data_IF_650313795215
#
_entry.id   IF_650313795215
#
_cell.length_a   1.000
_cell.length_b   1.000
_cell.length_c   1.000
_cell.angle_alpha   90.00
_cell.angle_beta   90.00
_cell.angle_gamma   90.00
#
_symmetry.space_group_name_H-M   'P 1'
#
loop_
_entity.id
_entity.type
_entity.pdbx_description
1 polymer ?
#
# COMPACT_ATOMS: atom_id res chain seq x y z
N UNK A 1 -11.04 11.72 -17.89
CA UNK A 1 -10.96 10.63 -16.73
C UNK A 1 -9.66 9.98 -16.14
N UNK A 2 -9.20 8.99 -17.11
CA UNK A 2 -8.12 7.89 -16.71
C UNK A 2 -6.63 8.97 -16.12
N UNK A 3 -6.30 10.36 -16.85
CA UNK A 3 -5.20 11.31 -16.27
C UNK A 3 -5.20 11.74 -15.18
N UNK A 4 -6.56 11.43 -14.39
CA UNK A 4 -7.21 12.36 -12.84
C UNK A 4 -6.41 10.95 -12.05
N UNK A 5 -6.15 9.75 -12.41
CA UNK A 5 -6.29 8.63 -12.02
C UNK A 5 -5.15 8.55 -10.81
N UNK A 6 -3.87 9.27 -12.09
CA UNK A 6 -2.39 9.25 -11.92
C UNK A 6 -2.03 10.65 -11.54
N UNK A 7 -2.83 11.65 -11.13
CA UNK A 7 -2.22 12.71 -10.92
C UNK A 7 -2.62 12.62 -9.22
N UNK A 8 -1.68 12.71 -8.24
CA UNK A 8 -1.34 12.62 -6.66
C UNK A 8 -2.91 13.46 -6.32
N UNK A 9 -2.93 14.89 -7.11
CA UNK A 9 -3.43 15.62 -6.50
C UNK A 9 -5.13 15.20 -6.39
N UNK A 10 -5.55 14.97 -8.17
CA UNK A 10 -6.92 14.52 -7.53
C UNK A 10 -6.84 13.36 -7.12
N UNK A 11 -6.50 12.08 -7.31
CA UNK A 11 -6.10 11.05 -5.99
C UNK A 11 -6.50 11.12 -5.29
N UNK A 12 -5.78 12.04 -4.55
CA UNK A 12 -5.96 12.20 -2.87
C UNK A 12 -6.89 13.24 -2.31
N UNK A 13 -7.62 14.20 -3.16
CA UNK A 13 -8.71 14.97 -3.14
C UNK A 13 -10.27 14.02 -3.22
N UNK A 14 -9.58 12.64 -4.56
CA UNK A 14 -10.96 11.75 -4.48
C UNK A 14 -11.02 10.88 -3.52
N UNK A 15 -9.79 9.86 -2.71
CA UNK A 15 -10.10 9.72 -1.74
C UNK A 15 -10.52 10.08 -0.59
N UNK A 16 -10.30 10.98 -0.28
CA UNK A 16 -10.88 11.85 0.94
C UNK A 16 -11.89 12.39 0.58
N UNK A 17 -12.24 13.02 -0.20
CA UNK A 17 -14.07 13.15 -0.48
C UNK A 17 -14.55 11.80 -0.58
N UNK A 18 -14.33 10.68 -1.04
CA UNK A 18 -14.75 9.43 -0.85
C UNK A 18 -15.49 9.25 0.84
N UNK A 19 -14.23 9.44 1.30
CA UNK A 19 -14.14 8.29 2.94
C UNK A 19 -15.41 9.98 3.70
N UNK A 20 -14.90 11.02 3.44
CA UNK A 20 -15.44 12.18 4.12
C UNK A 20 -17.02 11.97 3.78
N UNK A 21 -17.40 11.77 2.68
CA UNK A 21 -18.75 11.65 2.14
C UNK A 21 -19.37 10.43 2.77
N UNK A 22 -18.62 9.31 2.33
CA UNK A 22 -19.23 8.11 3.69
C UNK A 22 -19.28 7.87 4.41
N UNK A 23 -18.48 8.64 5.53
CA UNK A 23 -18.49 8.51 6.85
C UNK A 23 -19.42 9.98 7.16
N UNK A 24 -19.69 11.21 6.47
CA UNK A 24 -21.02 11.59 7.29
C UNK A 24 -22.41 10.99 6.60
N UNK A 25 -22.69 10.10 5.17
CA UNK A 25 -23.66 9.50 5.13
C UNK A 25 -23.74 8.52 6.45
N UNK A 26 -23.30 7.82 6.96
CA UNK A 26 -22.57 7.20 8.16
C UNK A 26 -23.29 7.98 9.20
N UNK A 27 -23.22 9.42 9.60
CA UNK A 27 -23.79 9.94 10.41
C UNK A 27 -25.10 10.22 10.51
N UNK A 28 -25.28 10.69 9.07
CA UNK A 28 -26.72 10.96 9.01
C UNK A 28 -27.75 9.86 9.16
N UNK A 29 -27.17 8.77 9.10
CA UNK A 29 -28.02 7.27 9.46
C UNK A 29 -27.84 7.04 10.95
N UNK A 30 -27.28 7.32 11.73
CA UNK A 30 -26.81 7.71 13.08
C UNK A 30 -26.26 5.96 13.38
N UNK A 31 -25.57 5.57 11.97
CA UNK A 31 -24.51 4.77 12.14
C UNK A 31 -22.83 4.89 12.99
N UNK A 32 -22.71 5.64 12.82
CA UNK A 32 -21.32 6.45 13.38
C UNK A 32 -22.06 7.42 14.39
N UNK A 33 -21.21 7.45 15.94
CA UNK A 33 -21.52 8.19 17.01
C UNK A 33 -21.09 10.11 16.74
N UNK A 34 -21.99 11.02 17.16
CA UNK A 34 -21.45 12.49 16.37
C UNK A 34 -20.23 12.57 16.29
N UNK A 35 -19.40 12.88 15.05
CA UNK A 35 -18.58 13.69 14.83
C UNK A 35 -18.46 14.89 15.62
N UNK A 36 -16.90 14.92 16.47
CA UNK A 36 -16.61 16.22 16.79
C UNK A 36 -15.92 17.30 15.96
N UNK A 37 -15.96 18.56 15.80
CA UNK A 37 -15.67 19.37 15.21
C UNK A 37 -14.31 19.54 14.85
N UNK A 38 -13.13 18.90 16.20
CA UNK A 38 -11.73 18.12 15.96
C UNK A 38 -11.63 17.58 14.47
N UNK A 39 -12.59 16.68 14.47
CA UNK A 39 -12.58 15.89 13.27
C UNK A 39 -12.41 16.53 11.93
N UNK A 40 -13.30 17.17 11.79
CA UNK A 40 -13.36 17.99 10.70
C UNK A 40 -12.44 18.92 9.99
N UNK A 41 -11.94 19.83 11.23
CA UNK A 41 -11.02 20.55 10.98
C UNK A 41 -9.54 19.74 10.71
N UNK A 42 -9.46 18.41 11.35
CA UNK A 42 -8.06 17.69 11.13
C UNK A 42 -7.96 17.54 9.79
N UNK A 43 -9.21 16.98 9.22
CA UNK A 43 -9.38 16.53 7.57
C UNK A 43 -9.04 17.74 6.79
N UNK A 44 -9.80 18.70 6.97
CA UNK A 44 -9.46 20.11 6.53
C UNK A 44 -8.51 20.38 6.62
N UNK A 45 -7.94 20.99 7.46
CA UNK A 45 -6.19 21.16 7.07
C UNK A 45 -5.10 20.07 6.73
N UNK A 46 -5.81 18.96 7.13
CA UNK A 46 -4.80 17.59 6.11
C UNK A 46 -4.96 17.86 4.38
N UNK A 47 -6.48 18.22 4.04
CA UNK A 47 -6.50 17.96 2.62
C UNK A 47 -6.13 19.44 2.00
N UNK A 48 -5.87 20.66 2.69
CA UNK A 48 -5.42 21.33 2.43
C UNK A 48 -4.07 21.96 2.18
N UNK A 49 -3.26 21.17 3.47
CA UNK A 49 -2.14 21.00 3.44
C UNK A 49 -1.23 20.54 2.63
N UNK A 50 -1.86 18.85 2.01
CA UNK A 50 -1.38 18.05 1.00
C UNK A 50 -1.40 18.96 -0.39
N UNK A 51 -2.83 19.98 -0.54
CA UNK A 51 -2.80 20.44 -1.76
C UNK A 51 -1.63 21.27 -1.73
N UNK A 52 -1.64 22.39 -0.58
CA UNK A 52 -0.79 23.42 -0.86
C UNK A 52 0.60 22.82 -1.02
N UNK A 53 1.30 21.70 -0.66
CA UNK A 53 2.37 21.38 -0.96
C UNK A 53 2.57 20.80 -2.23
N UNK A 54 1.60 20.15 -2.61
CA UNK A 54 1.76 19.84 -3.83
C UNK A 54 1.42 21.21 -4.53
N UNK A 55 0.97 22.25 -4.88
CA UNK A 55 1.09 23.42 -5.81
C UNK A 55 2.67 23.98 -5.95
N UNK A 56 2.51 24.35 -4.13
CA UNK A 56 3.97 24.79 -4.18
C UNK A 56 4.94 23.96 -5.21
N UNK A 57 5.54 22.67 -5.34
CA UNK A 57 6.49 22.29 -5.74
C UNK A 57 6.29 22.49 -7.71
N UNK A 58 4.76 22.61 -7.92
CA UNK A 58 4.52 22.80 -9.11
C UNK A 58 4.70 24.33 -9.71
N UNK A 59 4.72 25.18 -9.02
CA UNK A 59 5.00 26.70 -9.05
C UNK A 59 6.42 26.44 -9.27
N UNK A 60 7.61 26.27 -7.85
CA UNK A 60 8.67 26.07 -7.85
C UNK A 60 9.60 25.07 -9.12
N UNK A 61 8.74 24.60 -9.99
CA UNK A 61 9.25 23.84 -11.10
C UNK A 61 9.06 24.49 -12.49
N UNK A 62 8.06 25.73 -12.24
CA UNK A 62 7.73 26.67 -13.72
C UNK A 62 8.81 27.42 -13.32
N UNK A 63 9.23 28.03 -12.22
CA UNK A 63 10.03 29.01 -12.15
C UNK A 63 11.67 28.55 -12.61
N UNK A 64 11.87 27.50 -12.01
CA UNK A 64 13.49 27.09 -12.53
C UNK A 64 13.20 27.18 -13.72
N UNK A 65 14.78 27.71 -14.17
CA UNK A 65 15.66 28.08 -15.69
C UNK A 65 15.90 26.23 -15.85
N UNK A 66 16.38 25.70 -16.99
CA UNK A 66 16.10 24.76 -17.53
C UNK A 66 17.92 24.70 -17.10
N UNK A 67 18.56 25.82 -16.69
CA UNK A 67 20.22 25.16 -16.40
C UNK A 67 20.57 24.30 -14.90
N UNK A 68 19.42 24.00 -14.87
CA UNK A 68 19.61 23.46 -13.35
C UNK A 68 19.20 22.00 -13.13
N UNK A 69 19.14 21.30 -14.44
CA UNK A 69 18.82 19.86 -13.90
C UNK A 69 19.89 19.28 -14.30
N UNK A 70 20.30 18.59 -12.73
CA UNK A 70 21.24 17.72 -12.24
C UNK A 70 21.00 16.57 -13.27
N UNK A 71 22.88 16.65 -14.32
CA UNK A 71 22.77 15.53 -15.15
C UNK A 71 22.92 14.12 -14.85
N UNK A 72 21.18 13.83 -15.17
CA UNK A 72 20.76 12.48 -15.06
C UNK A 72 22.05 12.08 -15.34
N UNK A 73 22.78 10.67 -14.51
CA UNK A 73 23.59 9.76 -14.90
C UNK A 73 23.07 9.26 -16.22
N UNK A 74 24.36 8.87 -17.01
CA UNK A 74 23.95 7.82 -18.53
C UNK A 74 23.41 6.46 -18.05
N UNK A 75 21.53 6.45 -17.76
CA UNK A 75 21.37 4.90 -17.62
C UNK A 75 21.53 4.66 -18.77
N UNK A 76 21.03 3.32 -18.72
CA UNK A 76 20.93 2.73 -19.94
C UNK A 76 19.80 2.70 -20.45
N UNK A 77 18.99 2.82 -21.66
CA UNK A 77 17.37 2.33 -21.72
C UNK A 77 16.89 1.13 -21.48
N UNK A 78 15.34 1.25 -20.75
CA UNK A 78 14.86 -0.17 -20.73
C UNK A 78 14.80 -0.78 -22.00
N UNK A 79 15.10 -1.78 -22.48
CA UNK A 79 15.11 -2.30 -23.50
C UNK A 79 13.97 -4.12 -23.27
N UNK A 80 13.63 -4.37 -24.44
CA UNK A 80 12.95 -5.75 -23.86
C UNK A 80 13.76 -7.03 -22.74
N UNK A 81 14.77 -6.86 -23.37
CA UNK A 81 15.83 -7.88 -22.94
C UNK A 81 15.91 -7.65 -21.20
N UNK A 82 16.15 -6.06 -21.25
CA UNK A 82 16.20 -5.59 -19.39
C UNK A 82 15.30 -5.88 -18.84
N UNK A 83 13.97 -5.51 -19.24
CA UNK A 83 12.65 -5.63 -18.82
C UNK A 83 12.12 -7.15 -18.33
N UNK A 84 12.78 -7.86 -19.43
CA UNK A 84 12.52 -9.36 -18.91
C UNK A 84 13.55 -10.37 -18.02
N UNK A 85 14.75 -9.74 -17.48
CA UNK A 85 15.39 -9.99 -16.86
C UNK A 85 15.39 -9.63 -15.23
N UNK A 86 14.89 -8.31 -15.41
CA UNK A 86 14.10 -7.58 -14.54
C UNK A 86 13.19 -8.77 -13.06
N UNK A 87 12.25 -8.76 -14.80
CA UNK A 87 10.87 -9.93 -14.56
C UNK A 87 11.24 -11.10 -14.01
N UNK A 88 12.11 -11.36 -14.69
CA UNK A 88 12.39 -13.18 -13.73
C UNK A 88 12.92 -12.93 -12.55
N UNK A 89 13.92 -12.11 -12.28
CA UNK A 89 14.27 -12.05 -11.13
C UNK A 89 13.58 -11.69 -9.63
N UNK A 90 12.48 -10.54 -10.38
CA UNK A 90 11.20 -10.46 -9.27
C UNK A 90 10.69 -11.58 -9.13
N UNK A 91 10.02 -11.74 -10.19
CA UNK A 91 9.39 -13.34 -9.96
C UNK A 91 9.71 -14.26 -9.25
N UNK A 92 11.33 -14.76 -9.53
CA UNK A 92 12.27 -15.64 -8.78
C UNK A 92 11.96 -15.24 -7.02
N UNK A 93 12.13 -13.99 -6.58
CA UNK A 93 11.44 -13.50 -5.53
C UNK A 93 10.66 -13.51 -4.79
N UNK A 94 9.62 -14.08 -5.48
CA UNK A 94 8.11 -13.95 -5.53
C UNK A 94 7.89 -15.33 -5.02
N UNK A 95 8.67 -16.43 -5.47
CA UNK A 95 8.45 -17.76 -5.77
C UNK A 95 9.43 -17.80 -4.66
N UNK A 96 9.87 -17.76 -3.94
CA UNK A 96 10.63 -17.62 -2.81
C UNK A 96 9.79 -16.87 -1.52
N UNK A 97 9.06 -16.31 -1.74
CA UNK A 97 8.44 -15.59 -0.65
C UNK A 97 7.01 -16.13 -0.30
N UNK A 98 6.87 -17.05 -1.81
CA UNK A 98 5.60 -18.47 -1.45
C UNK A 98 6.06 -19.53 -0.68
N UNK A 99 7.02 -19.90 -0.98
CA UNK A 99 8.13 -20.92 -0.24
C UNK A 99 8.19 -20.88 1.57
N UNK A 100 8.20 -19.10 1.70
CA UNK A 100 8.84 -18.82 2.67
C UNK A 100 7.74 -18.40 3.60
N UNK A 101 6.54 -18.30 3.17
CA UNK A 101 5.06 -18.70 3.64
C UNK A 101 5.26 -19.87 3.92
N UNK A 102 5.35 -20.58 2.92
CA UNK A 102 4.42 -22.29 3.57
C UNK A 102 5.52 -22.76 4.84
N UNK A 103 6.96 -22.68 4.57
CA UNK A 103 7.84 -22.72 5.50
C UNK A 103 7.22 -22.18 7.31
N UNK A 104 6.87 -20.56 6.94
CA UNK A 104 6.48 -20.12 7.95
C UNK A 104 5.12 -20.97 8.98
N UNK A 105 4.39 -21.25 8.17
CA UNK A 105 2.88 -22.17 7.96
C UNK A 105 3.30 -23.26 8.99
N UNK A 106 4.26 -24.57 8.66
CA UNK A 106 4.80 -25.65 9.19
C UNK A 106 5.33 -25.32 10.22
N UNK A 107 6.43 -24.47 10.32
CA UNK A 107 6.94 -23.92 11.76
C UNK A 107 5.64 -23.17 13.13
N UNK A 108 5.05 -22.82 12.46
CA UNK A 108 3.98 -22.16 13.10
C UNK A 108 3.13 -23.78 13.83
N UNK A 109 2.65 -24.30 12.72
CA UNK A 109 2.44 -25.50 13.27
C UNK A 109 2.77 -26.59 14.45
N UNK A 110 4.35 -26.97 13.80
CA UNK A 110 4.84 -27.61 14.96
C UNK A 110 5.31 -26.64 16.47
N UNK A 111 5.60 -25.45 16.29
CA UNK A 111 5.79 -24.89 17.75
C UNK A 111 4.66 -24.77 18.31
N UNK A 112 3.51 -24.84 17.68
CA UNK A 112 2.10 -24.94 18.75
C UNK A 112 1.60 -26.42 19.07
N UNK A 113 2.12 -27.52 18.39
CA UNK A 113 1.66 -28.56 18.57
C UNK A 113 0.57 -28.67 17.89
N UNK A 114 -0.11 -27.93 16.85
CA UNK A 114 -1.20 -28.20 16.04
C UNK A 114 -1.09 -28.78 14.43
N UNK A 115 -1.75 -29.48 14.23
CA UNK A 115 -1.65 -30.43 13.33
C UNK A 115 -2.19 -29.54 11.81
N UNK A 116 -1.20 -29.32 10.74
CA UNK A 116 -1.37 -28.60 9.79
C UNK A 116 -2.53 -28.37 8.94
N UNK A 117 -3.16 -29.70 9.01
CA UNK A 117 -4.34 -29.70 8.15
C UNK A 117 -5.82 -28.99 8.80
N UNK A 118 -5.27 -29.35 10.45
CA UNK A 118 -6.46 -28.39 11.18
C UNK A 118 -6.06 -26.78 10.86
N UNK A 119 -4.62 -26.31 11.25
CA UNK A 119 -4.21 -25.24 11.39
C UNK A 119 -4.89 -24.56 9.70
N UNK A 120 -4.76 -25.22 8.74
CA UNK A 120 -4.75 -24.29 7.36
C UNK A 120 -6.77 -24.60 6.94
N UNK A 121 -7.10 -25.41 7.82
CA UNK A 121 -8.94 -25.70 7.39
C UNK A 121 -9.69 -24.62 8.65
N UNK A 122 -9.12 -24.86 9.73
CA UNK A 122 -9.51 -23.29 11.15
C UNK A 122 -8.68 -22.17 10.52
N UNK A 123 -9.22 -21.51 9.92
CA UNK A 123 -8.90 -20.12 9.37
C UNK A 123 -8.71 -19.10 10.52
N UNK A 124 -9.95 -19.22 11.68
CA UNK A 124 -9.46 -18.55 13.02
C UNK A 124 -8.36 -18.81 13.42
N UNK A 125 -8.36 -20.03 13.87
CA UNK A 125 -6.63 -20.53 14.25
C UNK A 125 -5.56 -20.26 13.67
N UNK A 126 -6.02 -20.51 12.28
CA UNK A 126 -4.60 -19.94 11.58
C UNK A 126 -4.56 -18.25 11.79
N UNK A 127 -5.36 -17.52 11.82
CA UNK A 127 -5.46 -16.20 11.69
C UNK A 127 -4.86 -16.11 13.63
N UNK A 128 -5.41 -16.42 14.34
CA UNK A 128 -4.65 -16.31 15.79
C UNK A 128 -3.34 -16.12 15.36
N UNK A 129 -2.64 -17.96 15.44
CA UNK A 129 -1.71 -18.20 14.98
C UNK A 129 -0.73 -17.33 14.53
N UNK A 130 -1.28 -16.44 13.02
CA UNK A 130 -0.11 -16.01 12.76
C UNK A 130 0.17 -14.69 13.13
N UNK A 131 -0.64 -13.97 13.86
CA UNK A 131 -0.71 -12.95 14.74
C UNK A 131 -0.07 -13.24 16.34
N UNK A 132 0.12 -14.53 16.98
CA UNK A 132 0.10 -14.64 18.19
C UNK A 132 1.91 -13.80 18.33
N UNK A 133 1.98 -13.47 19.18
CA UNK A 133 2.95 -12.46 19.73
C UNK A 133 4.27 -13.01 19.41
N UNK A 134 5.28 -12.92 18.56
CA UNK A 134 6.92 -13.51 17.96
C UNK A 134 7.43 -13.57 19.88
N UNK A 135 7.61 -14.28 20.47
CA UNK A 135 8.82 -14.18 21.41
C UNK A 135 10.01 -14.35 21.23
N UNK A 136 10.81 -13.75 22.11
CA UNK A 136 12.47 -14.10 21.37
C UNK A 136 13.11 -15.77 21.27
N UNK A 137 12.20 -16.14 21.95
CA UNK A 137 12.37 -18.47 21.71
C UNK A 137 11.95 -18.59 20.03
N UNK A 138 10.78 -17.52 19.60
CA UNK A 138 10.70 -18.05 18.08
C UNK A 138 11.69 -17.31 17.14
N UNK A 139 13.21 -17.83 17.19
CA UNK A 139 14.19 -16.95 16.45
C UNK A 139 13.87 -17.77 14.25
N UNK A 140 13.53 -18.62 14.75
CA UNK A 140 12.94 -19.43 13.51
C UNK A 140 11.88 -18.70 12.47
N UNK A 141 10.89 -18.33 13.59
CA UNK A 141 9.64 -17.75 12.88
C UNK A 141 10.13 -16.17 12.45
N UNK A 142 10.85 -14.95 13.66
CA UNK A 142 11.16 -13.94 12.91
C UNK A 142 12.69 -13.99 11.90
N UNK A 143 13.30 -14.92 11.61
CA UNK A 143 13.99 -15.09 10.21
C UNK A 143 12.75 -15.19 9.18
N UNK A 144 11.91 -16.08 9.41
CA UNK A 144 11.01 -16.53 8.18
C UNK A 144 10.32 -15.07 7.69
N UNK A 145 9.89 -14.26 8.99
CA UNK A 145 9.39 -13.27 8.60
C UNK A 145 10.18 -11.81 8.06
N UNK A 146 11.43 -11.61 8.62
CA UNK A 146 12.41 -10.96 7.70
C UNK A 146 12.18 -11.50 6.60
N UNK A 147 12.67 -12.86 6.01
CA UNK A 147 12.86 -12.84 4.96
C UNK A 147 11.59 -13.13 3.53
N UNK A 148 10.56 -13.33 4.23
CA UNK A 148 9.37 -12.67 3.43
C UNK A 148 9.11 -11.19 3.61
N UNK A 149 9.64 -10.38 4.53
CA UNK A 149 9.49 -8.70 4.19
C UNK A 149 10.57 -8.43 3.12
N UNK A 150 11.59 -9.34 3.14
CA UNK A 150 12.66 -8.73 2.10
C UNK A 150 12.34 -9.47 0.52
N UNK A 151 11.75 -10.74 0.27
CA UNK A 151 11.20 -11.05 -0.63
C UNK A 151 10.36 -10.16 -1.29
N UNK A 152 9.09 -10.01 -0.46
CA UNK A 152 7.76 -9.38 -1.14
C UNK A 152 8.55 -7.88 -1.50
N UNK A 153 9.46 -7.05 -0.82
CA UNK A 153 9.57 -5.96 -1.07
C UNK A 153 10.08 -5.88 -2.53
N UNK A 154 10.87 -7.03 -3.18
CA UNK A 154 11.92 -7.09 -4.33
C UNK A 154 10.68 -7.67 -5.21
N UNK A 155 9.50 -8.33 -4.92
CA UNK A 155 8.52 -9.35 -5.88
C UNK A 155 7.67 -7.73 -5.96
N UNK A 156 7.61 -7.07 -5.33
CA UNK A 156 6.55 -6.13 -5.12
C UNK A 156 6.95 -4.72 -6.44
N UNK A 157 8.28 -4.33 -6.79
CA UNK A 157 8.91 -3.96 -8.02
C UNK A 157 8.54 -4.59 -9.30
N UNK A 158 8.48 -5.78 -9.22
CA UNK A 158 7.68 -6.94 -10.36
C UNK A 158 6.71 -6.20 -10.61
N UNK A 159 5.50 -6.14 -9.79
CA UNK A 159 4.01 -5.54 -10.75
C UNK A 159 4.27 -3.97 -11.08
N UNK A 160 5.14 -3.30 -10.79
CA UNK A 160 5.24 -1.85 -11.51
C UNK A 160 6.10 -2.38 -12.21
N UNK A 161 6.97 -3.42 -12.94
CA UNK A 161 7.62 -3.39 -14.27
C UNK A 161 6.25 -4.17 -15.06
N UNK A 162 5.54 -4.86 -14.40
CA UNK A 162 4.29 -5.42 -15.10
C UNK A 162 3.28 -4.54 -15.74
N UNK A 163 3.44 -3.57 -15.02
CA UNK A 163 2.30 -2.40 -15.43
C UNK A 163 3.34 -1.92 -16.99
N UNK A 164 4.53 -1.68 -17.07
CA UNK A 164 5.43 -1.53 -17.86
C UNK A 164 5.50 -2.35 -19.20
N UNK A 165 5.45 -3.67 -18.93
CA UNK A 165 5.35 -4.91 -19.56
C UNK A 165 4.30 -4.92 -20.09
N UNK A 166 2.81 -4.89 -19.92
CA UNK A 166 1.88 -4.25 -20.48
C UNK A 166 1.44 -3.31 -21.19
N UNK A 167 2.09 -2.25 -20.81
CA UNK A 167 2.13 -1.03 -21.78
C UNK A 167 3.04 -1.33 -23.54
N UNK A 168 4.50 -1.41 -22.92
CA UNK A 168 5.53 -1.93 -23.65
C UNK A 168 5.31 -2.74 -24.68
N UNK A 169 5.08 -4.21 -24.28
CA UNK A 169 5.30 -5.57 -24.89
C UNK A 169 3.96 -5.45 -25.68
N UNK A 170 4.45 -6.08 -27.13
CA UNK A 170 3.04 -6.67 -27.61
C UNK A 170 3.05 -7.83 -27.94
N UNK A 171 3.96 -8.96 -27.31
CA UNK A 171 3.66 -10.49 -27.49
C UNK A 171 2.93 -10.82 -26.68
N UNK A 172 2.08 -12.22 -27.08
CA UNK A 172 1.36 -12.38 -25.98
C UNK A 172 1.98 -13.64 -24.84
N UNK A 173 3.16 -13.24 -24.84
CA UNK A 173 3.86 -13.85 -23.87
C UNK A 173 3.86 -13.27 -22.52
N UNK A 174 3.57 -11.78 -22.78
CA UNK A 174 3.28 -10.85 -21.13
C UNK A 174 2.10 -11.59 -20.74
N UNK A 175 0.96 -11.88 -21.23
CA UNK A 175 -0.14 -12.22 -20.33
C UNK A 175 0.32 -13.63 -19.35
N UNK A 176 1.35 -14.77 -20.03
CA UNK A 176 2.16 -15.80 -19.14
C UNK A 176 2.56 -14.97 -18.10
N UNK A 177 3.24 -13.82 -18.20
CA UNK A 177 4.09 -13.50 -17.12
C UNK A 177 3.20 -12.95 -15.90
N UNK A 178 2.35 -12.08 -16.80
CA UNK A 178 1.18 -11.41 -15.47
C UNK A 178 0.73 -12.64 -15.16
N UNK A 179 0.01 -13.95 -15.50
CA UNK A 179 -0.60 -14.72 -15.19
C UNK A 179 0.54 -15.65 -13.50
N UNK A 180 1.58 -16.25 -13.83
CA UNK A 180 2.77 -16.47 -12.94
C UNK A 180 3.00 -15.65 -11.70
N UNK A 181 2.77 -14.23 -12.15
CA UNK A 181 2.81 -13.40 -11.01
C UNK A 181 1.35 -13.18 -10.26
N UNK A 182 0.92 -13.11 -10.56
CA UNK A 182 -0.82 -13.37 -10.01
C UNK A 182 -1.04 -14.48 -9.58
N UNK A 183 -0.61 -15.51 -9.89
CA UNK A 183 -0.60 -17.13 -9.20
C UNK A 183 0.36 -17.50 -7.88
N UNK A 184 1.63 -16.07 -7.91
CA UNK A 184 2.73 -16.13 -6.56
C UNK A 184 2.24 -15.50 -5.89
N UNK A 185 1.53 -14.18 -6.07
CA UNK A 185 0.48 -13.29 -5.12
C UNK A 185 -0.53 -14.08 -4.54
N UNK A 186 -1.11 -14.79 -5.01
CA UNK A 186 -2.59 -15.14 -4.85
C UNK A 186 -1.40 -16.38 -3.19
N UNK A 187 -0.81 -17.12 -4.17
CA UNK A 187 -0.40 -18.02 -2.98
C UNK A 187 0.19 -17.00 -1.79
N UNK A 188 1.14 -16.49 -1.89
CA UNK A 188 1.22 -15.40 -0.52
C UNK A 188 0.19 -15.41 0.01
N UNK A 189 -0.72 -14.28 -0.44
CA UNK A 189 -1.99 -13.84 -0.06
C UNK A 189 -2.65 -15.01 0.55
N UNK A 190 -2.75 -16.44 0.05
CA UNK A 190 -3.79 -17.47 1.10
C UNK A 190 -2.98 -17.70 1.86
N UNK A 191 -1.51 -18.02 2.13
CA UNK A 191 -0.74 -18.52 3.08
C UNK A 191 -0.79 -17.68 3.80
N UNK A 192 -0.59 -16.60 4.06
CA UNK A 192 -0.55 -14.78 4.94
C UNK A 192 -2.25 -14.87 5.30
N UNK A 193 -2.93 -15.38 4.52
CA UNK A 193 -4.65 -14.82 4.92
C UNK A 193 -4.65 -12.86 4.57
N UNK A 194 -3.98 -12.53 3.90
CA UNK A 194 -3.68 -11.35 3.85
C UNK A 194 -4.14 -10.64 2.35
N UNK A 195 -5.15 -10.06 2.27
CA UNK A 195 -5.88 -9.74 1.23
C UNK A 195 -4.67 -7.97 0.94
N UNK A 196 -4.51 -7.64 1.46
CA UNK A 196 -3.97 -5.81 1.63
C UNK A 196 -2.94 -6.58 0.39
N UNK A 197 -1.74 -7.09 0.79
CA UNK A 197 -0.37 -7.42 0.02
C UNK A 197 -0.79 -7.35 -1.75
N UNK A 198 -1.31 -8.50 -1.54
CA UNK A 198 -2.60 -8.79 -3.08
C UNK A 198 -2.94 -7.32 -4.04
N UNK A 199 -3.23 -6.85 -3.16
CA UNK A 199 -4.49 -5.45 -3.69
C UNK A 199 -3.62 -4.24 -3.76
N UNK A 200 -2.44 -4.39 -3.24
CA UNK A 200 -1.51 -3.09 -3.59
C UNK A 200 -0.56 -3.43 -4.80
N UNK A 201 -0.15 -4.74 -4.83
CA UNK A 201 0.75 -5.19 -6.10
C UNK A 201 -0.54 -5.36 -6.86
N UNK A 202 -1.52 -5.46 -6.98
CA UNK A 202 -2.42 -5.29 -8.72
C UNK A 202 -2.94 -3.73 -8.48
N UNK A 203 -2.70 -2.93 -7.95
CA UNK A 203 -2.30 -1.52 -7.48
C UNK A 203 -1.83 -0.63 -8.50
N UNK A 204 -0.19 -1.58 -8.28
CA UNK A 204 1.17 -0.94 -8.56
C UNK A 204 1.18 -1.10 -9.97
N UNK A 205 0.37 -2.53 -10.60
CA UNK A 205 0.61 -2.61 -12.13
C UNK A 205 -0.07 -1.91 -12.50
N UNK A 206 -1.80 -1.75 -11.95
CA UNK A 206 -2.73 -0.83 -12.50
C UNK A 206 -2.03 0.74 -12.68
N UNK A 207 -1.67 1.21 -11.34
CA UNK A 207 -1.13 2.67 -11.70
C UNK A 207 0.42 2.70 -12.75
N UNK A 208 1.10 1.56 -12.43
CA UNK A 208 1.90 2.08 -13.32
C UNK A 208 1.66 2.02 -14.84
N UNK A 209 0.96 0.88 -15.39
CA UNK A 209 0.02 1.18 -16.74
C UNK A 209 -0.31 2.11 -17.12
N UNK A 210 -1.36 2.85 -16.48
CA UNK A 210 -2.18 4.07 -16.18
C UNK A 210 -1.61 5.25 -16.53
N UNK A 211 0.04 5.06 -15.87
CA UNK A 211 0.95 6.04 -15.78
C UNK A 211 1.66 6.50 -16.99
N UNK A 212 2.01 4.90 -17.45
CA UNK A 212 2.62 4.68 -19.08
C UNK A 212 1.83 5.05 -20.23
N UNK A 213 0.10 5.27 -19.52
CA UNK A 213 -0.95 5.60 -20.97
C UNK A 213 -0.67 7.13 -20.82
N UNK A 214 -1.10 7.46 -19.88
CA UNK A 214 -0.99 9.16 -19.67
C UNK A 214 0.40 9.63 -20.29
N UNK A 215 1.45 9.08 -19.84
CA UNK A 215 3.08 9.97 -20.78
C UNK A 215 2.86 9.51 -21.91
N UNK A 216 2.89 8.44 -22.56
CA UNK A 216 3.33 8.15 -24.27
C UNK A 216 1.41 8.34 -25.02
N UNK A 217 1.10 7.87 -24.57
CA UNK A 217 -0.41 8.38 -25.23
C UNK A 217 -0.66 7.35 -26.65
N UNK A 218 0.18 6.20 -26.63
CA UNK A 218 0.12 5.44 -28.32
C UNK A 218 -1.23 4.32 -28.00
N UNK A 219 -1.69 4.14 -26.95
CA UNK A 219 -3.00 3.19 -27.18
C UNK A 219 -4.35 4.45 -27.21
N UNK A 220 -5.37 3.33 -27.68
CA UNK A 220 -6.78 3.97 -27.74
C UNK A 220 -7.21 3.89 -26.49
N UNK A 221 -8.19 3.94 -25.37
CA UNK A 221 -9.09 4.34 -24.00
C UNK A 221 -9.13 2.74 -23.89
N UNK A 222 -9.81 2.12 -25.05
CA UNK A 222 -10.80 0.53 -24.73
C UNK A 222 -9.97 -0.53 -25.06
N UNK A 223 -8.52 -0.01 -25.82
CA UNK A 223 -7.80 -1.19 -25.28
C UNK A 223 -7.10 -1.16 -23.76
N UNK A 224 -6.71 -0.16 -23.40
CA UNK A 224 -6.18 0.60 -22.17
C UNK A 224 -7.30 -0.45 -20.89
N UNK A 225 -8.27 -0.05 -20.81
CA UNK A 225 -9.54 -0.82 -20.27
C UNK A 225 -9.61 -2.46 -20.15
N UNK A 226 -9.31 -2.75 -21.51
CA UNK A 226 -9.25 -4.42 -21.76
C UNK A 226 -7.96 -5.03 -20.91
N UNK A 227 -6.95 -3.70 -20.77
CA UNK A 227 -5.29 -4.88 -20.58
C UNK A 227 -5.65 -4.55 -19.07
N UNK A 228 -6.82 -3.98 -18.33
CA UNK A 228 -7.25 -3.68 -16.71
C UNK A 228 -8.39 -4.73 -16.00
N UNK A 229 -9.09 -5.52 -17.24
CA UNK A 229 -9.96 -6.30 -17.21
C UNK A 229 -9.52 -7.64 -15.96
N UNK A 230 -8.68 -8.35 -16.71
CA UNK A 230 -7.74 -9.45 -15.50
C UNK A 230 -7.01 -9.01 -14.37
N UNK A 231 -6.24 -8.30 -14.11
CA UNK A 231 -5.95 -7.64 -13.19
C UNK A 231 -7.01 -7.72 -11.81
N UNK A 232 -8.28 -6.71 -12.61
CA UNK A 232 -9.38 -6.60 -11.67
C UNK A 232 -10.27 -7.84 -11.12
N UNK A 233 -9.93 -8.98 -12.32
CA UNK A 233 -10.88 -10.25 -12.42
C UNK A 233 -10.62 -10.87 -11.16
N UNK A 234 -8.83 -10.99 -11.01
CA UNK A 234 -8.03 -11.26 -9.80
C UNK A 234 -8.29 -10.96 -8.70
N UNK A 235 -8.10 -9.73 -8.88
CA UNK A 235 -8.76 -9.04 -7.38
C UNK A 235 -9.82 -9.33 -7.18
N UNK A 236 -11.02 -9.46 -7.68
CA UNK A 236 -12.51 -10.18 -7.32
C UNK A 236 -12.60 -11.25 -6.82
N UNK A 237 -11.50 -12.51 -7.69
CA UNK A 237 -11.61 -13.49 -7.43
C UNK A 237 -11.00 -13.90 -6.02
N UNK A 238 -9.89 -13.04 -5.53
CA UNK A 238 -9.14 -13.22 -4.33
C UNK A 238 -9.98 -12.81 -3.31
N UNK A 239 -10.53 -11.76 -3.52
CA UNK A 239 -11.38 -11.61 -2.24
C UNK A 239 -12.68 -12.14 -2.57
N UNK A 240 -13.43 -13.04 -2.78
CA UNK A 240 -14.16 -13.67 -2.91
C UNK A 240 -13.59 -15.47 -2.37
N UNK A 241 -12.59 -15.65 -2.43
CA UNK A 241 -11.75 -16.58 -1.77
C UNK A 241 -11.82 -16.46 -0.22
N UNK A 242 -10.77 -15.47 -0.08
CA UNK A 242 -10.75 -14.42 1.24
C UNK A 242 -11.93 -14.41 2.45
N UNK A 243 -13.09 -14.26 1.07
CA UNK A 243 -14.50 -14.17 1.94
C UNK A 243 -15.15 -15.47 2.55
N UNK A 244 -14.72 -16.50 1.37
CA UNK A 244 -15.66 -17.76 1.56
C UNK A 244 -14.59 -18.32 2.99
N UNK A 245 -13.45 -18.16 2.95
CA UNK A 245 -12.26 -18.73 3.87
C UNK A 245 -12.79 -17.98 5.13
N UNK A 246 -12.78 -16.73 5.58
CA UNK A 246 -12.62 -16.03 6.46
C UNK A 246 -13.85 -15.77 7.01
N UNK A 247 -15.08 -16.24 6.17
CA UNK A 247 -16.67 -15.70 6.56
C UNK A 247 -16.67 -13.97 6.96
N UNK A 248 -15.90 -12.95 6.39
CA UNK A 248 -15.68 -12.01 7.30
C UNK A 248 -16.88 -11.21 7.22
N UNK A 249 -18.18 -11.29 6.03
CA UNK A 249 -19.19 -10.56 6.16
C UNK A 249 -20.68 -10.99 7.17
N UNK A 250 -20.23 -12.20 7.76
CA UNK A 250 -21.08 -12.68 8.46
C UNK A 250 -21.25 -11.87 10.35
N UNK A 251 -19.77 -11.01 10.04
CA UNK A 251 -19.36 -10.41 11.95
C UNK A 251 -19.81 -9.18 12.14
N UNK A 252 -20.99 -8.25 10.45
CA UNK A 252 -22.10 -7.22 10.33
C UNK A 252 -23.28 -7.57 10.80
N UNK A 253 -24.05 -8.89 11.05
CA UNK A 253 -25.27 -9.34 10.91
C UNK A 253 -26.44 -9.07 9.73
N UNK A 254 -25.64 -9.28 8.50
CA UNK A 254 -26.57 -9.20 7.73
C UNK A 254 -27.52 -10.01 7.01
N UNK A 255 -28.51 -9.25 6.63
CA UNK A 255 -29.62 -10.03 5.80
C UNK A 255 -28.91 -11.00 4.69
N UNK A 256 -28.06 -10.69 3.94
CA UNK A 256 -27.60 -11.67 3.09
C UNK A 256 -25.69 -11.61 2.69
N UNK A 257 -25.05 -12.78 2.00
CA UNK A 257 -23.73 -12.87 2.10
C UNK A 257 -23.45 -11.74 1.21
N UNK A 258 -24.22 -11.14 0.10
CA UNK A 258 -23.55 -9.75 -0.40
C UNK A 258 -23.44 -8.57 0.57
N UNK A 259 -24.80 -8.81 0.89
CA UNK A 259 -25.19 -7.36 2.25
C UNK A 259 -23.34 -7.32 2.74
N UNK A 260 -23.73 -8.29 4.00
CA UNK A 260 -22.40 -8.17 4.59
C UNK A 260 -20.91 -8.08 3.90
N UNK A 261 -20.68 -8.51 2.80
CA UNK A 261 -19.34 -7.76 1.91
C UNK A 261 -19.44 -6.31 1.98
N UNK A 262 -20.53 -5.75 1.59
CA UNK A 262 -20.77 -4.50 1.00
C UNK A 262 -20.70 -3.95 2.26
N UNK A 263 -21.29 -4.41 3.57
CA UNK A 263 -21.14 -3.29 4.79
C UNK A 263 -19.26 -3.64 5.15
N UNK A 264 -19.20 -4.71 4.68
CA UNK A 264 -17.61 -4.71 5.36
C UNK A 264 -16.66 -3.90 4.60
N UNK A 265 -17.16 -3.91 3.12
CA UNK A 265 -16.38 -2.57 2.51
C UNK A 265 -16.11 -1.27 2.94
N UNK A 266 -17.75 -1.08 3.01
CA UNK A 266 -18.14 0.02 3.36
C UNK A 266 -17.41 0.73 4.96
N UNK A 267 -17.65 -0.26 5.32
CA UNK A 267 -17.10 -0.18 6.99
C UNK A 267 -15.65 -0.06 7.02
N UNK A 268 -14.68 -0.70 5.86
CA UNK A 268 -13.33 -0.28 6.01
C UNK A 268 -12.55 0.99 5.56
N UNK A 269 -13.59 1.82 4.60
CA UNK A 269 -13.33 2.47 4.36
C UNK A 269 -14.17 4.59 5.02
N UNK A 270 -14.90 3.95 5.58
CA UNK A 270 -15.74 4.78 6.75
C UNK A 270 -14.92 5.00 8.08
N UNK A 271 -15.07 3.89 8.86
CA UNK A 271 -14.64 3.25 9.87
C UNK A 271 -13.39 3.98 10.39
N UNK A 272 -12.27 4.21 9.89
CA UNK A 272 -11.15 4.70 9.80
C UNK A 272 -11.20 6.09 10.41
N UNK A 273 -12.14 7.02 9.87
CA UNK A 273 -12.53 8.29 10.69
C UNK A 273 -13.25 8.16 11.19
N UNK A 274 -14.22 7.79 12.24
CA UNK A 274 -15.50 7.29 13.20
C UNK A 274 -14.09 7.15 14.18
N UNK A 275 -13.25 6.10 13.95
CA UNK A 275 -12.31 5.61 14.92
C UNK A 275 -11.51 6.90 14.82
N UNK A 276 -10.77 7.24 14.32
CA UNK A 276 -9.88 8.79 14.59
C UNK A 276 -10.56 9.90 15.20
N UNK A 277 -11.92 9.85 15.54
CA UNK A 277 -12.54 10.69 16.13
C UNK A 277 -12.73 10.22 17.54
N UNK A 278 -12.97 9.22 17.70
CA UNK A 278 -12.82 8.50 18.90
C UNK A 278 -11.51 8.78 19.76
N UNK A 279 -10.64 8.63 18.88
CA UNK A 279 -9.10 8.69 19.36
C UNK A 279 -8.99 10.47 19.57
N UNK A 280 -9.32 11.12 19.36
CA UNK A 280 -9.08 12.55 19.49
C UNK A 280 -9.95 12.91 20.74
N UNK A 281 -11.13 12.20 21.24
CA UNK A 281 -11.71 12.58 22.50
C UNK A 281 -11.15 12.08 23.63
N UNK A 282 -10.23 10.79 23.77
CA UNK A 282 -9.70 10.27 24.44
C UNK A 282 -7.99 10.05 24.97
N UNK A 283 -7.52 10.95 23.42
CA UNK A 283 -6.30 11.19 23.66
C UNK A 283 -6.04 12.06 24.50
N UNK A 284 -4.62 12.06 25.21
CA UNK A 284 -4.48 12.29 26.70
C UNK A 284 -3.49 13.55 26.75
N UNK A 285 -3.06 14.02 25.42
CA UNK A 285 -1.72 15.26 25.14
C UNK A 285 -0.73 14.43 24.95
N UNK A 286 -0.31 13.41 25.39
CA UNK A 286 0.92 12.71 25.65
C UNK A 286 1.71 12.31 24.09
N UNK A 287 2.51 13.08 23.66
CA UNK A 287 2.99 13.32 22.33
C UNK A 287 4.26 11.96 21.81
N UNK A 288 3.89 11.51 21.03
CA UNK A 288 5.04 10.75 21.21
C UNK A 288 6.48 10.32 20.07
N UNK A 289 6.38 12.10 18.97
CA UNK A 289 7.46 12.98 19.21
C UNK A 289 8.19 11.94 17.70
N UNK A 290 6.94 11.10 17.15
CA UNK A 290 7.65 10.47 15.81
C UNK A 290 7.84 8.93 16.06
N UNK A 291 7.49 8.48 17.11
CA UNK A 291 7.48 6.89 17.12
C UNK A 291 6.51 6.20 16.42
N UNK A 292 5.38 7.22 16.25
CA UNK A 292 4.21 5.97 15.61
C UNK A 292 4.17 6.79 13.72
N UNK A 293 4.78 7.25 13.04
CA UNK A 293 4.79 8.37 11.48
C UNK A 293 6.20 7.41 11.38
N UNK A 294 7.13 7.08 11.98
CA UNK A 294 8.62 6.69 11.69
C UNK A 294 8.94 5.07 12.25
N UNK A 295 7.65 4.33 12.50
CA UNK A 295 8.14 3.40 13.76
C UNK A 295 8.88 2.30 12.72
N UNK A 296 9.07 2.25 10.96
CA UNK A 296 10.11 1.26 10.83
C UNK A 296 11.57 1.81 11.04
N UNK A 297 11.42 2.98 11.16
CA UNK A 297 12.84 3.93 11.43
C UNK A 297 13.68 3.34 12.88
N UNK A 298 12.25 3.72 13.59
CA UNK A 298 12.20 3.88 14.71
C UNK A 298 12.33 2.47 15.79
N UNK A 299 12.27 1.72 14.98
CA UNK A 299 12.38 0.19 15.03
C UNK A 299 13.91 -0.23 15.15
N UNK A 300 14.42 0.10 14.19
CA UNK A 300 15.74 -0.20 13.32
C UNK A 300 16.96 0.69 14.69
N UNK A 301 16.37 1.74 14.75
CA UNK A 301 17.61 2.63 16.26
C UNK A 301 16.81 1.82 17.23
N UNK A 302 15.88 1.15 17.47
CA UNK A 302 15.82 0.64 18.90
C UNK A 302 16.77 -0.37 19.06
N UNK A 303 16.78 -1.49 17.74
CA UNK A 303 17.40 -2.60 17.44
C UNK A 303 19.12 -1.77 17.79
N UNK A 304 19.12 -1.21 17.39
CA UNK A 304 20.56 -0.72 17.57
C UNK A 304 20.85 0.20 18.91
N UNK A 305 19.85 0.40 20.23
CA UNK A 305 19.87 0.91 21.35
C UNK A 305 20.39 2.02 21.04
N UNK A 306 19.77 2.61 20.17
CA UNK A 306 20.11 4.20 19.92
C UNK A 306 18.88 5.18 20.46
N UNK A 307 17.89 4.57 20.68
CA UNK A 307 16.56 5.06 21.48
C UNK A 307 15.87 4.01 22.01
N UNK A 308 15.30 3.92 23.06
CA UNK A 308 14.04 2.80 23.72
C UNK A 308 13.75 1.83 23.08
N UNK A 309 13.35 1.08 23.54
CA UNK A 309 12.01 0.20 22.93
C UNK A 309 10.87 0.76 22.67
N UNK A 310 10.48 0.79 22.12
CA UNK A 310 9.20 1.10 21.68
C UNK A 310 8.12 0.34 22.79
N UNK A 311 7.39 1.40 23.34
CA UNK A 311 6.18 0.62 24.65
C UNK A 311 5.21 -0.35 23.51
N UNK A 312 5.51 -1.72 23.29
CA UNK A 312 5.58 -2.73 22.82
C UNK A 312 4.46 -2.95 22.36
N UNK A 313 3.32 -3.01 23.11
CA UNK A 313 1.91 -2.95 23.42
C UNK A 313 0.95 -2.23 22.55
N UNK A 314 1.32 -0.19 22.14
CA UNK A 314 0.37 0.44 21.66
C UNK A 314 0.68 0.98 20.59
N UNK A 315 1.75 0.60 19.88
CA UNK A 315 1.74 1.21 18.65
C UNK A 315 1.69 0.14 17.39
N UNK A 316 1.85 -1.44 18.18
CA UNK A 316 1.29 -2.37 16.65
C UNK A 316 0.19 -3.11 17.32
N UNK A 317 -0.71 -3.10 17.90
CA UNK A 317 -1.83 -3.45 18.28
C UNK A 317 -2.80 -2.25 18.91
N UNK A 318 -2.86 -1.53 17.59
CA UNK A 318 -3.65 -0.77 17.20
C UNK A 318 -5.10 -1.35 18.14
N UNK A 319 -5.62 0.24 19.04
CA UNK A 319 -6.64 -0.22 20.36
C UNK A 319 -7.46 -0.66 19.70
N UNK A 320 -8.61 -1.34 19.62
CA UNK A 320 -9.67 -1.89 18.92
C UNK A 320 -10.71 -1.08 19.48
N UNK A 321 -11.72 0.00 18.94
CA UNK A 321 -12.35 0.45 19.28
C UNK A 321 -13.99 -0.24 18.59
N UNK A 322 -14.90 -0.10 19.36
CA UNK A 322 -16.13 -0.36 18.79
C UNK A 322 -17.30 0.77 18.43
N UNK A 323 -17.55 0.62 17.36
CA UNK A 323 -18.25 2.28 16.58
C UNK A 323 -19.11 2.02 15.84
N UNK A 324 -20.11 1.11 15.63
CA UNK A 324 -20.98 0.34 16.55
C UNK A 324 -20.47 -0.76 16.54
N UNK A 325 -19.49 -1.67 15.29
CA UNK A 325 -18.60 -2.92 15.24
C UNK A 325 -17.10 -2.99 15.66
N UNK A 326 -16.72 -3.60 15.54
CA UNK A 326 -14.90 -3.54 15.69
C UNK A 326 -14.52 -3.01 14.78
N UNK A 327 -13.66 -1.77 15.24
CA UNK A 327 -12.82 -0.86 14.09
C UNK A 327 -11.37 -1.63 14.53
N UNK A 328 -10.32 -1.80 13.76
CA UNK A 328 -9.09 -2.50 13.65
C UNK A 328 -8.41 -2.05 13.29
N UNK A 329 -8.78 -0.46 12.51
CA UNK A 329 -7.80 0.26 11.49
C UNK A 329 -8.55 1.41 11.65
N UNK A 330 -7.31 2.60 11.21
CA UNK A 330 -7.49 3.85 12.23
C UNK A 330 -7.44 4.60 10.38
N UNK A 331 -7.18 6.06 10.28
CA UNK A 331 -6.69 7.02 8.98
C UNK A 331 -5.17 7.48 9.43
N UNK A 332 -4.31 7.64 8.41
CA UNK A 332 -2.80 7.69 8.76
C UNK A 332 -2.87 9.02 9.36
N UNK A 333 -4.11 9.91 9.82
CA UNK A 333 -3.98 10.83 10.60
C UNK A 333 -3.73 10.55 12.11
N UNK A 334 -4.05 9.57 12.43
CA UNK A 334 -3.84 8.77 13.78
C UNK A 334 -2.79 9.06 14.47
N UNK A 335 -1.51 8.32 13.44
CA UNK A 335 -0.49 8.41 13.69
C UNK A 335 0.51 9.92 14.11
N UNK A 336 -0.03 10.79 12.82
CA UNK A 336 0.76 12.02 12.47
C UNK A 336 0.34 13.22 13.58
N UNK A 337 -1.46 12.70 14.50
CA UNK A 337 -1.79 13.35 15.38
C UNK A 337 -0.75 12.77 16.64
N UNK A 338 -1.17 11.48 16.75
CA UNK A 338 -0.07 10.90 18.05
C UNK A 338 0.89 11.51 18.39
N UNK A 339 1.83 11.29 17.28
CA UNK A 339 2.84 11.92 17.25
C UNK A 339 3.44 13.53 17.04
N UNK A 340 2.50 14.45 16.93
CA UNK A 340 2.64 15.73 16.50
C UNK A 340 1.53 16.86 16.77
N UNK A 341 0.10 16.01 17.16
CA UNK A 341 -0.63 17.05 17.23
C UNK A 341 -1.45 17.31 15.58
N UNK A 342 -2.07 18.84 15.96
CA UNK A 342 -2.52 19.39 14.52
C UNK A 342 -1.20 20.22 13.91
N UNK A 343 -0.06 20.24 14.47
CA UNK A 343 1.27 20.57 13.39
C UNK A 343 1.35 19.82 12.44
N UNK A 344 1.18 18.73 13.19
CA UNK A 344 1.30 17.08 12.45
C UNK A 344 0.91 16.76 11.31
N UNK A 345 -0.27 17.48 11.59
CA UNK A 345 -1.14 17.39 10.44
C UNK A 345 -1.62 18.10 9.44
N UNK A 346 -0.46 19.64 9.70
CA UNK A 346 -0.05 20.90 8.72
C UNK A 346 0.82 20.43 7.57
N UNK A 347 2.04 19.73 8.38
CA UNK A 347 3.68 19.47 7.93
C UNK A 347 3.58 18.23 6.83
N UNK A 348 2.92 17.13 7.77
CA UNK A 348 2.99 15.82 7.10
C UNK A 348 2.45 15.68 5.85
N UNK A 349 0.87 16.15 5.39
CA UNK A 349 0.70 15.77 4.12
C UNK A 349 0.99 17.47 3.60
N UNK A 350 1.69 18.31 3.85
CA UNK A 350 2.38 19.44 2.77
C UNK A 350 3.44 18.34 2.53
N UNK A 351 4.21 18.01 3.37
CA UNK A 351 5.74 16.90 2.81
C UNK A 351 5.46 15.97 2.22
N UNK A 352 4.63 15.59 1.85
CA UNK A 352 3.33 14.28 0.91
C UNK A 352 3.15 14.83 -0.18
N UNK A 353 2.47 15.96 -0.16
CA UNK A 353 2.40 16.42 -1.50
C UNK A 353 3.40 17.49 -2.34
N UNK A 354 3.97 17.97 -1.47
CA UNK A 354 5.54 18.13 -2.08
C UNK A 354 6.44 16.80 -2.59
N UNK A 355 6.55 15.93 -1.55
CA UNK A 355 7.25 14.77 -2.20
C UNK A 355 6.52 14.05 -3.47
N UNK A 356 5.18 13.78 -3.72
CA UNK A 356 4.31 13.49 -4.35
C UNK A 356 4.73 14.59 -5.96
N UNK A 357 4.95 15.38 -6.07
CA UNK A 357 4.87 16.43 -7.22
C UNK A 357 6.50 16.23 -7.41
N UNK A 358 7.44 16.49 -6.74
CA UNK A 358 8.67 16.09 -7.01
C UNK A 358 9.09 14.65 -7.57
N UNK A 359 8.47 13.61 -6.95
CA UNK A 359 8.79 12.26 -7.48
C UNK A 359 7.66 12.03 -9.06
N UNK A 360 6.89 12.84 -8.64
CA UNK A 360 6.24 12.64 -10.30
C UNK A 360 6.70 13.32 -11.53
N UNK A 361 7.99 13.95 -11.52
CA UNK A 361 8.04 14.84 -12.01
C UNK A 361 9.39 14.45 -12.82
N UNK A 362 9.69 13.31 -11.86
CA UNK A 362 10.81 12.65 -12.17
C UNK A 362 10.58 11.08 -12.51
N UNK A 363 9.06 10.07 -12.26
CA UNK A 363 8.68 9.26 -12.51
C UNK A 363 8.76 8.77 -14.07
N UNK A 364 8.79 9.59 -14.94
CA UNK A 364 9.13 9.20 -16.36
C UNK A 364 10.19 8.92 -17.16
N UNK A 365 10.96 9.27 -16.27
CA UNK A 365 12.91 9.08 -16.44
C UNK A 365 13.29 7.94 -16.12
N UNK A 366 13.22 7.32 -15.00
CA UNK A 366 14.13 5.69 -14.89
C UNK A 366 12.59 5.00 -14.07
N UNK A 367 13.34 3.48 -13.98
CA UNK A 367 12.07 2.62 -12.84
C UNK A 367 12.19 2.85 -11.79
N UNK A 368 13.10 3.42 -11.04
CA UNK A 368 13.24 3.46 -9.73
C UNK A 368 12.62 4.71 -9.45
N UNK A 369 12.71 5.72 -10.09
CA UNK A 369 11.36 6.56 -9.50
C UNK A 369 10.27 6.15 -9.78
N UNK A 370 9.99 5.52 -10.86
CA UNK A 370 8.19 4.90 -11.43
C UNK A 370 8.07 4.27 -10.22
N UNK A 371 9.25 3.38 -9.66
CA UNK A 371 8.49 2.42 -8.64
C UNK A 371 8.32 3.11 -7.32
N UNK A 372 9.20 4.36 -7.19
CA UNK A 372 9.14 5.01 -5.74
C UNK A 372 7.36 5.83 -6.03
N UNK A 373 7.24 6.42 -7.25
CA UNK A 373 6.08 7.36 -7.49
C UNK A 373 4.92 6.16 -7.23
N UNK A 374 4.88 5.02 -7.92
CA UNK A 374 3.43 4.20 -7.47
C UNK A 374 3.90 3.75 -5.44
N UNK A 375 4.99 3.71 -4.89
CA UNK A 375 5.18 3.31 -3.65
C UNK A 375 4.16 5.14 -2.68
N UNK A 376 4.26 6.03 -3.66
CA UNK A 376 3.68 7.20 -3.00
C UNK A 376 2.17 7.35 -3.39
N UNK A 377 1.87 6.81 -4.73
CA UNK A 377 0.56 6.77 -5.40
C UNK A 377 -0.19 5.92 -4.58
N UNK A 378 0.61 4.73 -4.02
CA UNK A 378 -0.23 3.82 -2.68
C UNK A 378 -0.24 4.09 -1.40
N UNK A 379 0.69 5.07 -1.20
CA UNK A 379 0.74 6.08 0.56
C UNK A 379 -0.50 7.02 0.26
N UNK A 380 -0.76 7.48 -0.77
CA UNK A 380 -2.20 8.21 -0.98
C UNK A 380 -3.75 7.47 -1.21
N UNK A 381 -3.40 6.59 -1.64
CA UNK A 381 -4.39 5.58 -2.10
C UNK A 381 -5.41 4.78 -0.66
N UNK A 382 -4.36 4.70 0.04
CA UNK A 382 -4.95 3.87 1.58
C UNK A 382 -4.47 4.92 2.70
N UNK A 383 -4.18 6.07 2.28
CA UNK A 383 -4.51 7.40 3.16
C UNK A 383 -5.02 7.59 4.48
N UNK A 384 -6.11 6.58 4.35
CA UNK A 384 -7.46 6.46 5.01
C UNK A 384 -7.24 5.08 6.22
N UNK A 385 -6.04 4.67 5.82
CA UNK A 385 -5.68 3.55 6.14
C UNK A 385 -4.25 3.37 7.18
N UNK A 386 -4.17 3.79 8.09
CA UNK A 386 -2.45 3.82 8.71
C UNK A 386 -1.66 3.07 8.30
N UNK A 387 -2.26 1.78 8.46
CA UNK A 387 -0.89 0.48 8.47
C UNK A 387 0.28 0.40 7.06
N UNK A 388 0.15 1.32 6.18
CA UNK A 388 0.99 1.71 5.33
C UNK A 388 2.11 2.16 5.69
N UNK A 389 2.43 2.68 6.59
CA UNK A 389 3.56 3.85 6.59
C UNK A 389 4.31 2.73 7.78
N UNK A 390 3.79 2.04 8.30
CA UNK A 390 4.26 0.78 9.65
C UNK A 390 5.14 -0.03 8.75
N UNK A 391 4.86 -0.21 7.47
CA UNK A 391 5.61 -1.36 7.05
C UNK A 391 6.73 -1.60 6.13
N UNK A 392 7.94 -2.51 6.85
CA UNK A 392 9.45 -2.29 5.68
C UNK A 392 9.43 -2.33 5.01
N UNK A 393 8.70 -3.17 4.00
CA UNK A 393 8.33 -3.16 2.67
C UNK A 393 8.76 -2.23 1.40
N UNK A 394 7.59 -0.90 1.72
CA UNK A 394 7.91 0.29 1.24
C UNK A 394 9.23 0.78 1.00
N UNK A 395 9.61 0.66 2.48
CA UNK A 395 11.14 1.29 2.03
C UNK A 395 11.90 0.07 1.75
N UNK A 396 12.08 -0.63 1.71
CA UNK A 396 12.71 -1.96 1.02
C UNK A 396 12.69 -2.08 -0.33
N UNK A 397 11.18 -1.71 -0.95
CA UNK A 397 11.06 -2.25 -2.13
C UNK A 397 11.45 -0.32 -2.84
N UNK A 398 11.62 1.05 -2.16
CA UNK A 398 11.98 1.99 -2.96
C UNK A 398 13.69 2.07 -2.65
N UNK A 399 14.35 1.35 -1.63
CA UNK A 399 15.80 0.93 -1.28
C UNK A 399 15.98 -0.30 -2.89
N UNK A 400 15.77 -1.12 -3.05
CA UNK A 400 15.66 -1.99 -4.02
C UNK A 400 15.38 -1.58 -5.29
N UNK A 401 14.29 -0.60 -5.54
CA UNK A 401 14.29 0.32 -6.62
C UNK A 401 15.34 0.46 -7.11
N UNK A 402 15.31 1.07 -6.06
CA UNK A 402 17.23 2.84 -6.82
C UNK A 402 18.21 1.74 -7.02
N UNK A 403 18.38 0.76 -6.00
CA UNK A 403 19.84 -0.11 -6.52
C UNK A 403 19.86 -1.26 -7.78
N UNK A 404 18.81 -1.98 -7.81
CA UNK A 404 18.86 -3.19 -8.72
C UNK A 404 18.06 -2.61 -10.17
N UNK A 405 17.45 -1.88 -10.13
CA UNK A 405 16.43 -1.41 -11.11
C UNK A 405 17.05 0.14 -11.95
N UNK A 406 17.92 -0.13 -12.60
CA UNK A 406 18.93 1.92 -12.87
C UNK A 406 18.45 1.58 -14.12
N UNK A 407 17.23 1.67 -15.23
CA UNK A 407 17.09 1.90 -16.35
C UNK A 407 16.48 3.17 -16.40
N UNK A 408 16.59 4.05 -17.66
CA UNK A 408 15.80 4.78 -17.86
C UNK A 408 14.46 4.36 -18.66
N UNK A 409 13.50 4.67 -18.52
CA UNK A 409 12.31 4.91 -19.22
C UNK A 409 12.32 5.28 -20.59
N UNK A 410 12.07 4.17 -21.74
CA UNK A 410 12.21 4.20 -23.53
C UNK A 410 11.74 6.15 -23.48
N UNK A 411 12.76 6.53 -24.30
CA UNK A 411 11.84 7.84 -24.93
C UNK A 411 11.79 7.39 -26.26
N UNK A 412 10.72 8.18 -26.23
CA UNK A 412 9.56 7.50 -27.72
C UNK A 412 10.52 8.64 -28.55
N UNK A 413 11.46 7.92 -29.17
CA UNK A 413 11.49 8.19 -30.39
C UNK A 413 11.22 7.42 -31.08
N UNK A 414 9.65 7.90 -32.39
CA UNK A 414 9.15 7.54 -32.15
C UNK A 414 9.56 6.01 -33.71
N UNK A 415 10.21 5.56 -33.89
CA UNK A 415 10.38 4.76 -34.80
C UNK A 415 11.02 3.67 -34.28
N UNK A 416 11.46 2.86 -33.16
CA UNK A 416 12.08 2.00 -32.83
C UNK A 416 11.95 1.04 -32.02
N UNK A 417 10.39 0.42 -31.75
CA UNK A 417 9.58 -0.67 -30.71
C UNK A 417 8.77 -1.64 -31.24
#
# INVERSE_FOLDING_TARGET
MMRCLVNPLFLYLAVWGLVVALYVEGLNVEFFPPATPKVFWAVGLNVAAFSLGYLTWVLLRRTRTSDGMLHAPALAPLNARSLRTYLHVTLFFGFLAVVMCAVRVVVLARTHEIDLSRLITDSHLWRQTLTLRITPDMMAVRLCTIAITLTCSVFSIGFVLLGALLYFGRSRWRYGTVLLFLLAALGIGLLSIARKEVTINLLFMALSYLFLHQQYRTRRTIEVVGHLVAPLAALAVLFLLVDALLQKGANYDPSSRLMGFLVSVYWYIASPLAAFGEFLKTHDGNWRLGQSVFLPIYKWLARAHLVPVPDSMSIIYMEKIHIPYMANVYTYLRNIYEDFGFVGLGVIPYLLGLLSAAVQSRAGRSCGYLNLYMIVLIVIVFSFYDHLLISNQYYFQAFFGFVFFRSRLPEMDAESL
#
